data_IF_536858752091
#
_entry.id   IF_536858752091
#
_cell.length_a   1.000
_cell.length_b   1.000
_cell.length_c   1.000
_cell.angle_alpha   90.00
_cell.angle_beta   90.00
_cell.angle_gamma   90.00
#
_symmetry.space_group_name_H-M   'P 1'
#
loop_
_entity.id
_entity.type
_entity.pdbx_description
1 polymer ?
#
# COMPACT_ATOMS: atom_id res chain seq x y z
N UNK A 1 5.32 12.81 9.85
CA UNK A 1 5.81 12.52 9.01
C UNK A 1 4.28 12.22 7.96
N UNK A 2 3.26 13.29 7.57
CA UNK A 2 1.80 13.12 7.39
C UNK A 2 1.78 12.28 5.65
N UNK A 3 1.98 10.96 5.89
CA UNK A 3 1.73 10.78 4.32
C UNK A 3 -0.22 10.34 3.77
N UNK A 4 -0.17 11.51 3.33
CA UNK A 4 -1.90 11.80 2.46
C UNK A 4 -1.41 11.50 1.06
N UNK A 5 -2.32 11.05 0.89
CA UNK A 5 -2.33 10.23 -0.82
C UNK A 5 -2.54 11.19 -2.09
N UNK A 6 -1.31 11.10 -2.62
CA UNK A 6 -1.97 11.21 -4.13
C UNK A 6 -2.80 10.25 -5.00
N UNK A 7 -4.01 10.49 -4.73
CA UNK A 7 -4.87 9.80 -6.11
C UNK A 7 -4.44 10.42 -6.88
N UNK A 8 -3.91 9.57 -8.23
CA UNK A 8 -4.58 10.39 -9.81
C UNK A 8 -5.55 9.66 -10.14
N UNK A 9 -6.80 10.82 -10.29
CA UNK A 9 -8.13 10.02 -11.23
C UNK A 9 -7.69 10.37 -12.23
N UNK A 10 -7.70 9.62 -13.22
CA UNK A 10 -7.38 9.81 -14.81
C UNK A 10 -9.05 8.98 -15.05
N UNK A 11 -10.04 9.73 -15.37
CA UNK A 11 -11.22 9.35 -16.14
C UNK A 11 -11.07 9.40 -17.54
N UNK A 12 -10.75 8.43 -18.32
CA UNK A 12 -10.94 8.19 -19.61
C UNK A 12 -9.56 6.98 -19.65
N UNK A 13 -10.61 5.35 -20.09
CA UNK A 13 -9.67 4.64 -20.51
C UNK A 13 -10.10 4.11 -21.61
N UNK A 14 -9.11 5.14 -22.84
CA UNK A 14 -9.06 5.11 -24.40
C UNK A 14 -7.52 5.59 -24.30
N UNK A 15 -7.13 4.31 -24.84
CA UNK A 15 -5.07 4.68 -26.04
C UNK A 15 -6.11 5.34 -26.88
N UNK A 16 -6.65 6.25 -27.46
CA UNK A 16 -6.36 6.84 -28.31
C UNK A 16 -5.51 7.85 -28.39
N UNK A 17 -4.81 8.29 -29.23
CA UNK A 17 -3.40 9.15 -29.23
C UNK A 17 -3.38 10.66 -29.27
N UNK A 18 -4.51 11.11 -28.28
CA UNK A 18 -4.45 12.69 -28.37
C UNK A 18 -4.57 13.07 -27.10
N UNK A 19 -3.57 13.84 -26.70
CA UNK A 19 -3.45 14.83 -25.23
C UNK A 19 -3.73 14.79 -24.44
N UNK A 20 -2.01 13.91 -23.74
CA UNK A 20 -2.55 13.67 -22.14
C UNK A 20 -2.60 14.62 -21.05
N UNK A 21 -3.45 15.25 -20.68
CA UNK A 21 -3.38 16.46 -19.43
C UNK A 21 -4.01 15.74 -18.24
N UNK A 22 -3.05 14.73 -17.82
CA UNK A 22 -3.54 15.04 -16.41
C UNK A 22 -3.70 16.25 -15.57
N UNK A 23 -5.05 15.77 -14.98
CA UNK A 23 -5.47 16.97 -13.69
C UNK A 23 -4.63 17.18 -12.72
N UNK A 24 -4.07 17.97 -12.42
CA UNK A 24 -3.35 18.43 -11.84
C UNK A 24 -3.96 18.89 -10.31
N UNK A 25 -4.50 17.70 -9.46
CA UNK A 25 -5.41 18.63 -8.09
C UNK A 25 -4.26 19.51 -7.37
N UNK A 26 -4.98 20.64 -7.35
CA UNK A 26 -4.29 21.94 -5.66
C UNK A 26 -3.54 21.62 -5.08
N UNK A 27 -3.06 20.23 -4.31
CA UNK A 27 -2.59 20.02 -3.35
C UNK A 27 -0.84 19.92 -4.13
N UNK A 28 -1.06 19.32 -5.44
CA UNK A 28 0.13 19.22 -6.20
C UNK A 28 0.68 20.91 -6.56
N UNK A 29 -0.06 21.33 -6.61
CA UNK A 29 0.30 22.58 -7.34
C UNK A 29 1.08 23.38 -6.29
N UNK A 30 0.28 23.54 -4.97
CA UNK A 30 0.92 24.12 -3.84
C UNK A 30 2.37 23.84 -3.16
N UNK A 31 2.55 22.22 -3.30
CA UNK A 31 3.74 21.74 -3.28
C UNK A 31 4.92 22.47 -4.59
N UNK A 32 4.77 22.08 -5.45
CA UNK A 32 5.87 22.59 -6.51
C UNK A 32 5.79 24.27 -6.17
N UNK A 33 4.92 25.21 -6.14
CA UNK A 33 5.34 26.21 -5.70
C UNK A 33 5.98 26.59 -4.39
N UNK A 34 6.13 25.91 -3.56
CA UNK A 34 6.55 25.96 -2.24
C UNK A 34 8.34 25.67 -2.54
N UNK A 35 8.62 24.57 -3.84
CA UNK A 35 9.86 24.35 -3.92
C UNK A 35 10.33 24.51 -5.29
N UNK A 36 9.20 25.54 -5.87
CA UNK A 36 10.06 26.73 -6.92
C UNK A 36 10.28 26.01 -8.39
N UNK A 37 9.87 24.86 -8.47
CA UNK A 37 9.70 23.92 -9.70
C UNK A 37 9.11 24.75 -10.80
N UNK A 38 9.67 25.16 -12.07
CA UNK A 38 9.51 25.94 -13.37
C UNK A 38 8.17 25.27 -14.16
N UNK A 39 7.04 25.34 -14.39
CA UNK A 39 5.87 24.93 -14.33
C UNK A 39 5.40 24.32 -15.89
N UNK A 40 6.46 23.89 -16.34
CA UNK A 40 6.38 23.94 -18.08
C UNK A 40 7.39 22.59 -17.96
N UNK A 41 8.16 21.99 -17.34
CA UNK A 41 8.70 20.69 -17.96
C UNK A 41 8.57 19.85 -17.20
N UNK A 42 7.21 19.29 -16.26
CA UNK A 42 6.91 18.66 -15.65
C UNK A 42 6.47 17.17 -16.21
N UNK A 43 7.01 16.39 -16.99
CA UNK A 43 6.24 15.00 -17.52
C UNK A 43 6.03 14.45 -16.32
N UNK A 44 4.52 13.78 -16.12
CA UNK A 44 4.32 12.60 -15.25
C UNK A 44 4.35 10.96 -16.20
N UNK A 45 5.26 10.33 -15.68
CA UNK A 45 4.97 8.75 -16.20
C UNK A 45 3.79 7.87 -15.72
N UNK A 46 3.00 7.27 -16.34
CA UNK A 46 2.05 5.90 -15.79
C UNK A 46 2.98 4.55 -16.06
N UNK A 47 2.76 4.01 -14.86
CA UNK A 47 3.50 2.79 -14.63
C UNK A 47 2.08 2.06 -14.51
N UNK A 48 1.88 1.00 -16.11
CA UNK A 48 0.99 -0.01 -15.77
C UNK A 48 1.62 -1.56 -15.04
N UNK A 49 0.91 -2.09 -14.49
CA UNK A 49 1.41 -3.19 -13.55
C UNK A 49 0.37 -3.89 -13.64
N UNK A 50 0.89 -5.44 -14.14
CA UNK A 50 -0.43 -6.79 -13.46
C UNK A 50 -0.74 -6.64 -12.28
N UNK A 51 -1.58 -6.32 -12.04
CA UNK A 51 -2.46 -6.92 -10.83
C UNK A 51 -2.51 -8.05 -9.99
N UNK A 52 -2.00 -8.30 -8.81
CA UNK A 52 -1.79 -9.91 -7.90
C UNK A 52 -3.29 -9.86 -7.61
N UNK A 53 -3.43 -11.86 -7.57
CA UNK A 53 -4.59 -12.00 -6.52
C UNK A 53 -4.30 -11.91 -5.23
N UNK A 54 -4.42 -10.47 -4.45
CA UNK A 54 -4.02 -10.57 -3.44
C UNK A 54 -5.61 -10.41 -2.46
N UNK A 55 -6.26 -10.19 -3.18
CA UNK A 55 -7.98 -10.43 -2.92
C UNK A 55 -7.96 -11.31 -2.18
N UNK A 56 -7.58 -12.51 -2.84
CA UNK A 56 -7.87 -14.25 -1.47
C UNK A 56 -7.04 -14.15 -0.76
N UNK A 57 -5.97 -13.76 -0.89
CA UNK A 57 -4.65 -13.47 0.05
C UNK A 57 -4.38 -12.28 1.48
N UNK A 58 -2.88 -11.83 1.40
CA UNK A 58 -2.20 -11.00 1.92
C UNK A 58 -2.03 -9.94 1.23
N UNK A 59 -1.60 -8.90 1.88
CA UNK A 59 -1.38 -7.87 1.58
C UNK A 59 -0.36 -6.94 2.92
N UNK A 60 0.33 -6.34 2.08
CA UNK A 60 0.76 -5.26 2.90
C UNK A 60 2.22 -4.43 2.68
N UNK A 61 3.00 -3.51 3.54
CA UNK A 61 4.07 -2.94 3.58
C UNK A 61 5.40 -3.33 4.17
N UNK A 62 6.32 -3.20 3.68
CA UNK A 62 7.80 -3.45 4.73
C UNK A 62 8.60 -2.72 4.33
N UNK A 63 9.26 -1.85 5.23
CA UNK A 63 10.77 -1.23 5.75
C UNK A 63 11.69 -1.61 6.31
N UNK A 64 12.46 -1.54 5.66
CA UNK A 64 13.91 -1.94 5.48
C UNK A 64 14.75 -1.54 6.64
N UNK A 65 14.11 -0.18 7.59
CA UNK A 65 14.00 0.23 8.64
C UNK A 65 13.37 0.37 9.97
N UNK A 66 13.43 0.27 11.82
CA UNK A 66 12.96 0.74 12.16
C UNK A 66 12.23 2.31 11.90
N UNK A 67 10.59 2.66 11.66
CA UNK A 67 10.60 3.98 11.28
C UNK A 67 10.61 4.57 12.62
N UNK A 68 10.52 3.98 13.75
CA UNK A 68 10.32 4.39 14.82
C UNK A 68 11.90 5.05 15.95
N UNK A 69 12.48 4.01 16.06
CA UNK A 69 13.84 3.76 16.47
C UNK A 69 14.94 4.58 15.19
N UNK A 70 15.05 4.03 14.05
CA UNK A 70 15.77 4.62 13.29
C UNK A 70 16.63 3.46 13.14
N UNK A 71 16.32 2.46 14.18
CA UNK A 71 17.28 1.18 13.51
C UNK A 71 17.43 -0.16 12.35
N UNK A 72 18.82 0.52 11.72
CA UNK A 72 18.68 -0.09 10.46
C UNK A 72 18.61 -2.02 10.04
N UNK A 73 18.79 -2.47 11.01
CA UNK A 73 19.20 -3.50 11.70
C UNK A 73 17.90 -4.49 11.70
N UNK A 74 16.92 -3.57 11.62
CA UNK A 74 15.57 -4.82 12.14
C UNK A 74 14.52 -4.53 10.07
N UNK A 75 13.68 -5.38 10.28
CA UNK A 75 12.85 -5.37 9.25
C UNK A 75 11.63 -4.89 9.68
N UNK A 76 10.56 -3.81 9.60
CA UNK A 76 9.27 -3.97 9.44
C UNK A 76 8.26 -4.27 8.81
N UNK A 77 7.87 -5.39 8.98
CA UNK A 77 6.27 -5.83 8.06
C UNK A 77 5.33 -5.65 8.39
N UNK A 78 4.47 -5.02 7.99
CA UNK A 78 3.41 -5.07 8.34
C UNK A 78 2.08 -5.75 7.13
N UNK A 79 1.18 -6.21 7.72
CA UNK A 79 0.21 -7.30 6.63
C UNK A 79 -1.24 -7.36 7.05
N UNK A 80 -2.22 -7.34 6.26
CA UNK A 80 -3.64 -7.60 6.10
C UNK A 80 -3.99 -8.59 5.29
N UNK A 81 -5.15 -8.58 5.02
CA UNK A 81 -6.39 -9.53 4.24
C UNK A 81 -5.92 -8.80 3.24
N UNK A 82 -6.34 -9.08 2.03
CA UNK A 82 -6.89 -8.18 0.97
C UNK A 82 -5.75 -7.66 -0.08
N UNK A 83 -6.22 -6.78 -0.91
CA UNK A 83 -5.50 -5.63 -1.28
C UNK A 83 -4.58 -4.92 -0.65
N UNK A 84 -3.51 -4.51 -0.93
CA UNK A 84 -2.49 -3.79 0.35
C UNK A 84 -2.86 -2.31 -0.14
N UNK A 85 -3.38 -1.30 -0.66
CA UNK A 85 -4.14 -0.23 -0.50
C UNK A 85 -5.05 0.08 0.63
N UNK A 86 -5.64 -1.24 0.99
CA UNK A 86 -6.45 -0.70 2.41
C UNK A 86 -5.29 -0.28 3.75
N UNK A 87 -4.03 -1.16 3.69
CA UNK A 87 -3.00 -0.44 4.36
C UNK A 87 -2.41 0.37 4.14
N UNK A 88 -1.96 0.94 3.16
CA UNK A 88 -1.51 2.11 2.89
C UNK A 88 -2.34 3.27 2.90
N UNK A 89 -3.35 2.56 2.86
CA UNK A 89 -4.17 3.97 3.06
C UNK A 89 -4.99 3.97 4.73
N UNK A 90 -4.34 3.43 5.69
CA UNK A 90 -4.61 3.08 7.06
C UNK A 90 -5.89 2.83 6.96
N UNK A 91 -6.46 2.39 6.30
CA UNK A 91 -8.45 1.83 6.78
C UNK A 91 -8.53 0.87 7.22
N UNK A 92 -7.17 0.20 7.39
CA UNK A 92 -7.30 -1.74 8.53
C UNK A 92 -6.22 -1.44 9.32
N UNK A 93 -6.63 -2.21 10.51
CA UNK A 93 -4.72 -2.85 11.20
C UNK A 93 -4.09 -3.87 11.06
N UNK A 94 -3.28 -3.72 10.56
CA UNK A 94 -2.39 -5.17 10.24
C UNK A 94 -2.01 -5.94 11.09
N UNK A 95 -1.82 -6.55 11.12
CA UNK A 95 -0.74 -7.65 11.74
C UNK A 95 1.00 -6.97 11.61
N UNK A 96 1.82 -7.33 12.70
CA UNK A 96 3.25 -6.66 12.53
C UNK A 96 4.18 -7.51 13.20
N UNK A 97 5.21 -7.36 12.07
CA UNK A 97 6.68 -8.09 12.56
C UNK A 97 7.79 -7.23 12.45
N UNK A 98 8.28 -7.88 13.00
CA UNK A 98 9.71 -7.23 13.41
C UNK A 98 11.06 -8.45 13.01
N UNK A 99 11.86 -8.28 11.81
CA UNK A 99 12.34 -9.31 11.85
C UNK A 99 14.48 -8.42 12.00
N UNK A 100 15.08 -9.23 12.53
CA UNK A 100 16.70 -8.92 12.56
C UNK A 100 17.33 -9.40 11.50
N UNK A 101 17.88 -8.18 10.84
CA UNK A 101 18.51 -8.83 9.54
C UNK A 101 19.71 -9.57 9.80
N UNK A 102 20.77 -9.55 11.11
CA UNK A 102 21.76 -9.98 11.32
C UNK A 102 21.56 -11.61 11.75
N UNK A 103 20.80 -11.80 12.52
CA UNK A 103 20.14 -13.10 12.22
C UNK A 103 19.54 -14.07 11.10
N UNK A 104 18.84 -13.24 10.28
CA UNK A 104 18.15 -13.60 9.13
C UNK A 104 19.69 -14.00 8.19
N UNK A 105 20.59 -13.26 8.58
CA UNK A 105 21.95 -13.56 7.23
C UNK A 105 22.48 -14.61 7.69
N UNK A 106 22.62 -15.26 9.06
CA UNK A 106 23.29 -16.32 9.99
C UNK A 106 21.86 -17.36 10.35
N UNK A 107 21.50 -17.75 8.98
CA UNK A 107 20.17 -18.50 9.09
C UNK A 107 19.42 -18.56 9.89
N UNK A 108 19.39 -18.36 10.99
CA UNK A 108 18.74 -18.14 12.71
C UNK A 108 17.43 -17.61 12.09
N UNK A 109 16.42 -18.12 12.88
CA UNK A 109 14.95 -17.74 13.45
C UNK A 109 15.42 -16.18 13.85
N UNK A 110 14.57 -15.61 12.57
CA UNK A 110 14.96 -13.69 12.71
C UNK A 110 13.85 -13.08 13.11
N UNK A 111 12.87 -13.46 13.87
CA UNK A 111 11.41 -12.90 14.22
C UNK A 111 11.93 -12.51 15.61
N UNK A 112 11.54 -11.30 15.63
CA UNK A 112 11.69 -10.72 17.17
C UNK A 112 10.46 -10.69 17.79
N UNK A 113 9.58 -10.16 17.11
CA UNK A 113 8.31 -9.92 17.27
C UNK A 113 7.19 -9.74 16.68
N UNK A 114 5.97 -10.39 16.76
CA UNK A 114 4.94 -10.84 16.10
C UNK A 114 3.88 -9.86 16.85
N UNK A 115 2.77 -9.16 16.17
CA UNK A 115 1.89 -8.63 16.95
C UNK A 115 0.12 -9.04 16.34
N UNK A 116 -0.99 -9.78 16.37
CA UNK A 116 -2.15 -9.53 15.63
C UNK A 116 -2.77 -8.36 15.71
N UNK A 117 -3.04 -8.27 14.06
CA UNK A 117 -4.02 -6.41 14.26
C UNK A 117 -5.37 -7.34 14.22
N UNK A 118 -6.11 -6.57 14.28
CA UNK A 118 -7.84 -6.08 14.12
C UNK A 118 -8.05 -6.98 12.72
N UNK A 119 -7.53 -6.40 11.93
CA UNK A 119 -8.02 -7.28 10.24
C UNK A 119 -9.32 -6.91 10.39
N UNK A 120 -10.24 -6.02 10.42
CA UNK A 120 -11.75 -6.46 10.99
C UNK A 120 -12.61 -6.32 9.38
N UNK A 121 -11.61 -5.48 8.30
CA UNK A 121 -11.89 -5.26 7.17
C UNK A 121 -11.18 -5.50 6.07
N UNK A 122 -11.40 -6.05 4.94
CA UNK A 122 -10.37 -6.28 4.01
C UNK A 122 -10.82 -5.77 2.72
N UNK A 123 -10.12 -5.20 1.70
CA UNK A 123 -10.51 -5.00 0.55
C UNK A 123 -9.88 -6.13 -0.94
N UNK A 124 -11.34 -6.39 -1.22
CA UNK A 124 -11.07 -7.06 -2.40
C UNK A 124 -11.87 -7.52 -3.69
N UNK A 125 -12.19 -7.79 -4.99
CA UNK A 125 -12.01 -7.22 -5.77
C UNK A 125 -13.70 -7.41 -5.61
N UNK A 126 -14.31 -6.42 -6.63
CA UNK A 126 -16.16 -6.57 -6.58
C UNK A 126 -16.32 -7.05 -8.19
N UNK A 127 -17.26 -7.82 -8.31
CA UNK A 127 -17.78 -8.19 -9.48
C UNK A 127 -18.11 -6.89 -10.13
N UNK A 128 -18.23 -5.98 -9.89
CA UNK A 128 -18.82 -4.67 -11.09
C UNK A 128 -17.81 -4.43 -11.57
N UNK A 129 -18.07 -4.13 -13.28
CA UNK A 129 -17.55 -4.04 -14.70
C UNK A 129 -17.33 -2.78 -14.58
N UNK A 130 -17.66 -2.02 -13.31
CA UNK A 130 -16.80 -0.16 -13.45
C UNK A 130 -16.18 0.32 -12.91
N UNK A 131 -15.57 1.30 -13.27
CA UNK A 131 -13.74 1.84 -13.10
C UNK A 131 -13.88 1.96 -11.40
N UNK A 132 -15.51 2.83 -10.58
CA UNK A 132 -15.55 3.30 -9.24
C UNK A 132 -15.92 2.03 -8.71
N UNK A 133 -15.83 0.43 -8.68
CA UNK A 133 -16.61 -0.27 -8.40
C UNK A 133 -15.71 -1.93 -8.37
N UNK A 134 -14.67 -1.47 -8.64
CA UNK A 134 -13.86 -2.80 -9.15
C UNK A 134 -13.51 -3.69 -8.03
N UNK A 135 -13.12 -2.97 -6.80
CA UNK A 135 -12.91 -3.03 -5.50
C UNK A 135 -14.08 -3.22 -4.44
N UNK A 136 -13.86 -3.14 -3.35
CA UNK A 136 -14.83 -3.42 -2.13
C UNK A 136 -13.88 -3.57 -0.63
N UNK A 137 -14.37 -2.97 -0.02
CA UNK A 137 -14.23 -3.74 1.41
C UNK A 137 -15.39 -5.01 2.00
N UNK A 138 -14.85 -5.71 2.53
CA UNK A 138 -15.72 -6.69 2.84
C UNK A 138 -15.40 -6.98 4.46
N UNK A 139 -15.94 -7.55 5.35
CA UNK A 139 -16.02 -7.69 7.00
C UNK A 139 -14.78 -9.27 6.32
N UNK A 140 -14.06 -9.34 7.60
CA UNK A 140 -13.02 -10.63 7.50
C UNK A 140 -13.79 -11.29 8.23
N UNK A 141 -13.68 -12.77 8.48
CA UNK A 141 -14.59 -13.99 9.29
C UNK A 141 -13.50 -13.56 10.78
N UNK A 142 -14.59 -13.07 11.69
CA UNK A 142 -13.82 -13.66 13.14
C UNK A 142 -12.74 -14.63 13.39
N UNK A 143 -12.75 -16.05 13.30
CA UNK A 143 -11.87 -16.73 13.11
C UNK A 143 -10.29 -16.66 12.29
N UNK A 144 -10.96 -15.78 11.21
CA UNK A 144 -9.50 -15.06 10.23
C UNK A 144 -8.58 -13.94 11.17
N UNK A 145 -9.46 -12.98 11.77
CA UNK A 145 -8.84 -12.39 12.39
C UNK A 145 -8.16 -12.52 13.10
N UNK A 146 -8.42 -13.53 13.89
CA UNK A 146 -6.99 -13.88 15.22
C UNK A 146 -5.82 -14.78 14.69
N UNK A 147 -6.05 -15.26 13.39
CA UNK A 147 -5.08 -15.56 12.79
C UNK A 147 -4.25 -14.38 12.40
N UNK A 148 -2.54 -14.98 12.10
CA UNK A 148 -1.69 -14.18 11.40
C UNK A 148 -2.11 -14.74 9.96
N UNK A 149 -2.19 -13.32 8.99
CA UNK A 149 -2.25 -12.94 7.68
C UNK A 149 -1.01 -13.31 6.60
N UNK A 150 -0.20 -14.10 7.26
CA UNK A 150 1.03 -14.85 6.58
C UNK A 150 2.13 -15.74 7.97
N UNK A 151 2.65 -16.66 7.27
CA UNK A 151 3.43 -17.46 7.83
C UNK A 151 5.20 -17.11 8.30
N UNK A 152 5.98 -17.54 9.03
CA UNK A 152 7.23 -16.95 9.35
C UNK A 152 8.08 -18.11 8.01
#
# INVERSE_FOLDING_TARGET
MDWQKLQVGCHDHRIDGRNHRCVVIGQAIAYRVHHGFDHHDVALSAGVQRMVRSDIGASGVMFTLDTESGFDDAVFVTSSYGLGEAVVQGAVNPDEFYVYKPGLRAGRPAILKRSVGEKAIAMRYANGQHVDGSTAFVEVDAAERSRFSITD
#
